data_IF_696496851039
#
_entry.id   IF_696496851039
#
_cell.length_a   1.000
_cell.length_b   1.000
_cell.length_c   1.000
_cell.angle_alpha   90.00
_cell.angle_beta   90.00
_cell.angle_gamma   90.00
#
_symmetry.space_group_name_H-M   'P 1'
#
loop_
_entity.id
_entity.type
_entity.pdbx_description
1 polymer ?
#
# COMPACT_ATOMS: atom_id res chain seq x y z
N UNK A 1 7.31 -58.30 29.90
CA UNK A 1 7.36 -58.52 28.82
C UNK A 1 6.03 -57.18 28.00
N UNK A 2 6.64 -56.56 27.48
CA UNK A 2 6.57 -55.48 26.95
C UNK A 2 6.65 -55.66 24.88
N UNK A 3 5.27 -55.73 25.09
CA UNK A 3 4.48 -55.64 23.63
C UNK A 3 4.69 -54.85 22.39
N UNK A 4 5.69 -54.46 22.06
CA UNK A 4 5.85 -53.50 21.18
C UNK A 4 4.60 -53.56 20.28
N UNK A 5 4.12 -52.38 19.68
CA UNK A 5 2.93 -52.05 19.22
C UNK A 5 3.35 -51.96 17.78
N UNK A 6 3.32 -52.55 16.77
CA UNK A 6 3.13 -52.02 15.68
C UNK A 6 2.82 -50.95 15.10
N UNK A 7 3.18 -49.94 14.86
CA UNK A 7 2.10 -48.63 14.28
C UNK A 7 2.41 -49.03 12.81
N UNK A 8 1.33 -49.80 12.15
CA UNK A 8 0.91 -49.96 10.73
C UNK A 8 1.30 -48.44 10.24
N UNK A 9 2.03 -48.71 9.64
CA UNK A 9 2.36 -47.29 7.95
C UNK A 9 1.01 -47.44 7.54
N UNK A 10 0.52 -46.32 7.63
CA UNK A 10 -1.07 -46.29 6.81
C UNK A 10 -0.37 -45.57 5.25
N UNK A 11 0.18 -46.89 4.51
CA UNK A 11 0.58 -46.63 3.22
C UNK A 11 -0.27 -45.48 1.93
N UNK A 12 -1.72 -45.34 2.24
CA UNK A 12 -2.08 -44.39 1.39
C UNK A 12 -2.36 -42.99 2.19
N UNK A 13 -1.72 -43.12 3.09
CA UNK A 13 -2.06 -41.76 3.84
C UNK A 13 -0.19 -40.92 3.60
N UNK A 14 0.11 -41.67 3.92
CA UNK A 14 1.67 -41.38 3.15
C UNK A 14 2.32 -41.05 1.38
N UNK A 15 1.45 -41.69 1.21
CA UNK A 15 1.58 -41.50 -0.57
C UNK A 15 0.39 -39.91 -1.19
N UNK A 16 -0.65 -40.04 -0.19
CA UNK A 16 -1.46 -38.54 -0.40
C UNK A 16 -0.84 -37.04 0.21
N UNK A 17 -0.11 -37.10 1.26
CA UNK A 17 1.19 -36.45 1.44
C UNK A 17 2.46 -36.13 0.87
N UNK A 18 2.71 -37.16 0.27
CA UNK A 18 3.78 -37.01 -0.52
C UNK A 18 3.86 -36.52 -2.11
N UNK A 19 2.00 -36.52 -2.61
CA UNK A 19 1.77 -36.06 -3.51
C UNK A 19 1.06 -34.51 -3.34
N UNK A 20 0.91 -34.01 -2.39
CA UNK A 20 0.61 -32.54 -1.90
C UNK A 20 1.81 -32.31 -2.13
N UNK A 21 2.66 -32.61 -1.27
CA UNK A 21 4.16 -32.18 -1.06
C UNK A 21 4.87 -31.86 -2.41
N UNK A 22 4.80 -32.92 -3.60
CA UNK A 22 5.28 -32.84 -4.82
C UNK A 22 4.45 -31.74 -5.55
N UNK A 23 3.17 -31.52 -5.43
CA UNK A 23 2.43 -31.11 -5.98
C UNK A 23 2.64 -29.52 -5.57
N UNK A 24 2.71 -28.98 -4.19
CA UNK A 24 3.30 -27.69 -3.73
C UNK A 24 4.82 -27.42 -4.55
N UNK A 25 5.80 -28.25 -4.30
CA UNK A 25 7.04 -27.74 -4.91
C UNK A 25 6.37 -27.40 -6.31
N UNK A 26 6.24 -28.41 -6.89
CA UNK A 26 5.83 -27.58 -8.70
C UNK A 26 5.26 -26.61 -9.03
N UNK A 27 4.22 -26.39 -7.94
CA UNK A 27 3.48 -25.40 -8.04
C UNK A 27 4.28 -23.69 -7.60
N UNK A 28 5.54 -23.72 -7.03
CA UNK A 28 6.20 -23.11 -6.13
C UNK A 28 7.41 -23.11 -7.69
N UNK A 29 7.87 -24.26 -8.09
CA UNK A 29 8.95 -23.90 -9.18
C UNK A 29 8.04 -23.81 -10.91
N UNK A 30 6.71 -23.89 -11.00
CA UNK A 30 6.50 -22.76 -12.25
C UNK A 30 5.93 -21.71 -11.64
N UNK A 31 5.76 -21.29 -10.48
CA UNK A 31 5.43 -19.69 -10.20
C UNK A 31 6.91 -19.29 -10.20
N UNK A 32 8.39 -19.02 -9.94
CA UNK A 32 9.66 -18.91 -10.04
C UNK A 32 10.03 -18.83 -11.42
N UNK A 33 9.78 -19.55 -12.42
CA UNK A 33 9.71 -19.87 -13.58
C UNK A 33 8.95 -18.72 -14.32
N UNK A 34 7.76 -18.65 -14.10
CA UNK A 34 7.01 -17.29 -14.41
C UNK A 34 7.72 -15.93 -14.20
N UNK A 35 7.73 -16.02 -13.33
CA UNK A 35 8.79 -14.71 -12.40
C UNK A 35 10.13 -14.16 -13.24
N UNK A 36 10.79 -15.23 -13.67
CA UNK A 36 12.01 -15.17 -13.90
C UNK A 36 12.37 -14.09 -15.28
N UNK A 37 11.42 -13.61 -16.14
CA UNK A 37 11.27 -12.55 -17.04
C UNK A 37 11.33 -11.45 -16.37
N UNK A 38 10.60 -11.36 -15.37
CA UNK A 38 10.77 -10.12 -14.49
C UNK A 38 12.47 -9.52 -13.67
N UNK A 39 12.97 -10.73 -13.29
CA UNK A 39 14.46 -10.96 -12.94
C UNK A 39 15.73 -10.41 -14.00
N UNK A 40 15.69 -11.13 -14.81
CA UNK A 40 16.03 -10.83 -16.19
C UNK A 40 15.93 -9.54 -16.74
N UNK A 41 15.20 -8.36 -16.54
CA UNK A 41 14.81 -7.40 -16.71
C UNK A 41 15.30 -6.62 -16.15
N UNK A 42 15.31 -6.76 -14.97
CA UNK A 42 15.91 -5.81 -13.37
C UNK A 42 17.21 -5.79 -13.19
N UNK A 43 17.45 -7.12 -13.83
CA UNK A 43 19.12 -7.37 -13.86
C UNK A 43 19.97 -6.52 -15.60
N UNK A 44 18.98 -6.06 -16.30
CA UNK A 44 19.52 -5.21 -17.76
C UNK A 44 18.91 -4.32 -18.00
N UNK A 45 18.01 -3.83 -16.90
CA UNK A 45 17.57 -2.28 -16.53
C UNK A 45 19.03 -1.55 -16.56
N UNK A 46 18.88 -0.44 -17.18
CA UNK A 46 20.60 0.75 -17.05
C UNK A 46 19.69 1.52 -15.81
N UNK A 47 20.46 1.83 -14.36
CA UNK A 47 19.88 2.32 -13.69
C UNK A 47 20.52 3.74 -13.34
N UNK A 48 19.51 4.87 -13.50
CA UNK A 48 20.45 6.39 -12.88
C UNK A 48 20.50 6.35 -11.51
N UNK A 49 21.42 7.25 -10.48
CA UNK A 49 21.31 7.15 -9.56
C UNK A 49 21.68 8.70 -9.14
N UNK A 50 20.72 9.38 -9.80
CA UNK A 50 20.37 10.94 -9.01
C UNK A 50 20.67 11.12 -7.47
N UNK A 51 20.39 12.50 -7.60
CA UNK A 51 21.12 13.10 -6.32
C UNK A 51 19.76 12.91 -5.40
N UNK A 52 18.02 13.01 -6.25
CA UNK A 52 16.86 13.38 -5.77
C UNK A 52 15.96 12.92 -7.10
N UNK A 53 15.01 12.49 -6.81
CA UNK A 53 13.89 11.61 -7.80
C UNK A 53 13.18 12.74 -8.93
N UNK A 54 13.28 12.15 -10.13
CA UNK A 54 12.62 12.98 -10.66
C UNK A 54 10.93 11.54 -11.18
N UNK A 55 9.85 12.67 -11.37
CA UNK A 55 8.83 11.85 -11.49
C UNK A 55 7.90 12.03 -12.35
N UNK A 56 8.48 12.96 -13.85
CA UNK A 56 7.87 13.73 -14.80
C UNK A 56 6.62 12.71 -15.58
N UNK A 57 7.02 11.63 -15.62
CA UNK A 57 6.20 10.47 -16.50
C UNK A 57 4.85 9.94 -15.50
N UNK A 58 5.26 9.90 -13.76
CA UNK A 58 4.16 9.57 -13.50
C UNK A 58 3.34 10.66 -12.62
N UNK A 59 3.94 12.17 -12.87
CA UNK A 59 3.14 13.26 -12.62
C UNK A 59 2.56 13.46 -13.75
N UNK A 60 3.02 13.28 -14.89
CA UNK A 60 1.81 13.80 -16.06
C UNK A 60 1.22 12.52 -16.11
N UNK A 61 0.84 11.39 -15.58
CA UNK A 61 0.26 9.98 -15.76
C UNK A 61 -0.79 9.97 -14.32
N UNK A 62 -0.79 11.15 -13.53
CA UNK A 62 -1.36 11.34 -12.40
C UNK A 62 -2.62 12.28 -13.14
N UNK A 63 -1.71 13.60 -13.33
CA UNK A 63 -2.45 15.24 -13.78
C UNK A 63 -3.12 14.56 -14.81
N UNK A 64 -3.20 13.60 -15.57
CA UNK A 64 -4.23 13.52 -17.13
C UNK A 64 -5.44 12.05 -16.59
N UNK A 65 -5.27 11.12 -15.38
CA UNK A 65 -5.73 10.37 -15.37
C UNK A 65 -6.40 9.94 -14.11
N UNK A 66 -5.69 11.02 -12.87
CA UNK A 66 -6.66 10.72 -11.41
C UNK A 66 -7.22 12.02 -11.11
N UNK A 67 -8.17 12.00 -10.71
CA UNK A 67 -9.25 13.25 -10.53
C UNK A 67 -10.18 12.84 -8.88
N UNK A 68 -10.30 13.81 -8.25
CA UNK A 68 -10.78 13.56 -6.47
C UNK A 68 -10.46 12.10 -6.12
N UNK A 69 -9.43 11.97 -6.38
CA UNK A 69 -9.26 10.23 -4.99
C UNK A 69 -9.38 9.25 -6.12
N UNK A 70 -9.57 9.12 -7.14
CA UNK A 70 -9.76 7.90 -8.34
C UNK A 70 -9.13 8.07 -9.79
N UNK A 71 -9.24 6.93 -10.22
CA UNK A 71 -8.28 6.47 -11.63
C UNK A 71 -8.88 6.41 -12.28
N UNK A 72 -8.95 6.98 -13.64
CA UNK A 72 -9.89 6.55 -14.83
C UNK A 72 -8.90 5.00 -15.57
N UNK A 73 -8.95 4.32 -15.11
CA UNK A 73 -8.31 2.99 -15.38
C UNK A 73 -8.47 2.55 -16.51
N UNK A 74 -9.85 2.65 -17.28
CA UNK A 74 -10.51 2.40 -18.26
C UNK A 74 -9.74 2.61 -19.88
N UNK A 75 -9.56 4.16 -19.52
CA UNK A 75 -8.41 5.35 -20.50
C UNK A 75 -6.95 5.02 -20.51
N UNK A 76 -6.37 4.95 -19.02
CA UNK A 76 -4.93 4.46 -18.70
C UNK A 76 -4.39 3.29 -18.88
N UNK A 77 -4.81 1.85 -19.19
CA UNK A 77 -4.76 0.89 -19.42
C UNK A 77 -4.14 0.82 -20.85
N UNK A 78 -4.86 1.53 -21.44
CA UNK A 78 -4.06 1.61 -23.17
C UNK A 78 -3.48 2.70 -23.19
N UNK A 79 -2.78 3.52 -22.42
CA UNK A 79 -2.30 4.70 -22.34
C UNK A 79 -0.51 4.73 -22.74
N UNK A 80 -0.01 4.84 -23.71
CA UNK A 80 1.36 4.58 -23.40
C UNK A 80 2.38 5.05 -21.72
N UNK A 81 1.47 6.22 -21.18
CA UNK A 81 1.80 7.02 -19.92
C UNK A 81 2.49 6.01 -18.89
N UNK A 82 1.36 5.41 -18.79
CA UNK A 82 1.67 3.75 -17.92
C UNK A 82 2.75 3.22 -18.17
N UNK A 83 3.16 2.64 -19.39
CA UNK A 83 4.81 1.71 -19.32
C UNK A 83 5.68 2.99 -19.17
N UNK A 84 5.28 4.31 -19.63
CA UNK A 84 7.04 5.51 -19.78
C UNK A 84 6.82 5.29 -18.01
N UNK A 85 5.85 5.84 -17.19
CA UNK A 85 5.61 6.11 -15.82
C UNK A 85 6.56 5.00 -15.16
N UNK A 86 5.84 3.06 -15.36
CA UNK A 86 6.77 2.10 -14.89
C UNK A 86 7.98 2.24 -15.05
N UNK A 87 8.69 2.91 -16.60
CA UNK A 87 10.00 2.71 -17.11
C UNK A 87 10.82 3.43 -16.45
N UNK A 88 10.57 4.81 -15.90
CA UNK A 88 10.96 5.85 -14.82
C UNK A 88 11.38 5.38 -13.48
N UNK A 89 10.40 4.90 -13.20
CA UNK A 89 10.13 4.25 -11.83
C UNK A 89 11.79 3.04 -11.76
N UNK A 90 11.33 2.20 -12.84
CA UNK A 90 12.79 1.21 -12.84
C UNK A 90 13.94 1.47 -13.42
N UNK A 91 14.53 2.93 -13.80
CA UNK A 91 15.53 3.20 -14.61
C UNK A 91 15.59 4.27 -13.28
N UNK A 92 14.86 4.66 -11.89
CA UNK A 92 15.45 5.52 -11.19
C UNK A 92 16.13 4.99 -9.88
N UNK A 93 17.20 4.61 -9.22
CA UNK A 93 17.37 4.41 -8.12
C UNK A 93 17.33 5.46 -7.17
N UNK A 94 17.18 4.82 -5.95
CA UNK A 94 16.99 5.38 -4.32
C UNK A 94 18.51 5.75 -3.74
N UNK A 95 19.67 4.94 -4.30
CA UNK A 95 20.65 4.78 -2.95
C UNK A 95 21.52 5.92 -3.21
N UNK A 96 21.36 7.36 -3.72
CA UNK A 96 22.26 8.21 -3.59
C UNK A 96 21.44 9.29 -3.21
N UNK A 97 20.21 9.18 -3.04
CA UNK A 97 19.06 10.41 -2.30
C UNK A 97 19.88 11.43 -1.70
N UNK A 98 19.62 12.31 -0.81
CA UNK A 98 20.34 13.08 0.05
C UNK A 98 19.45 13.58 0.74
N UNK A 99 18.03 13.36 1.05
CA UNK A 99 17.06 13.50 1.59
C UNK A 99 16.39 12.36 1.67
N UNK A 100 16.21 12.06 2.88
CA UNK A 100 14.67 11.19 3.79
C UNK A 100 13.19 11.66 3.10
N UNK A 101 12.73 12.58 2.90
CA UNK A 101 11.77 13.29 2.47
C UNK A 101 11.75 12.69 0.52
N UNK A 102 12.56 13.06 0.02
CA UNK A 102 13.12 12.36 -1.38
C UNK A 102 13.16 10.41 -1.11
N UNK A 103 13.07 10.19 -0.39
CA UNK A 103 13.57 8.24 -0.39
C UNK A 103 12.21 8.33 -0.23
N UNK A 104 11.37 8.94 0.72
CA UNK A 104 9.98 8.41 1.39
C UNK A 104 9.21 8.81 0.00
N UNK A 105 9.04 9.71 -0.09
CA UNK A 105 8.25 9.84 -1.78
C UNK A 105 8.54 9.50 -2.72
N UNK A 106 9.36 8.93 -3.31
CA UNK A 106 9.89 7.72 -3.99
C UNK A 106 9.22 6.35 -3.93
N UNK A 107 9.43 5.77 -2.63
CA UNK A 107 8.52 4.89 -2.23
C UNK A 107 7.23 4.77 -2.47
N UNK A 108 6.42 5.58 -1.74
CA UNK A 108 5.45 5.72 -1.72
C UNK A 108 4.72 6.55 -3.18
N UNK A 109 5.36 7.03 -4.45
CA UNK A 109 5.19 6.71 -5.36
C UNK A 109 4.97 5.88 -6.28
N UNK A 110 6.12 4.91 -5.93
CA UNK A 110 6.25 3.53 -6.80
C UNK A 110 5.36 2.53 -6.24
N UNK A 111 4.94 2.44 -4.84
CA UNK A 111 4.02 1.65 -4.55
C UNK A 111 2.63 1.95 -5.17
N UNK A 112 2.26 2.91 -5.05
CA UNK A 112 1.23 3.70 -5.98
C UNK A 112 0.95 3.72 -7.11
N UNK A 113 2.21 3.78 -7.46
CA UNK A 113 1.58 3.47 -9.13
C UNK A 113 2.04 1.80 -10.11
N UNK A 114 2.86 0.67 -8.76
CA UNK A 114 2.40 -0.21 -8.92
C UNK A 114 0.82 -0.70 -8.50
N UNK A 115 0.25 -0.30 -7.51
CA UNK A 115 -1.20 -0.47 -7.50
C UNK A 115 -2.09 -0.20 -8.77
N UNK A 116 -1.82 1.00 -9.10
CA UNK A 116 -1.96 1.36 -10.09
C UNK A 116 -2.24 0.47 -11.66
N UNK A 117 -0.57 0.01 -12.02
CA UNK A 117 -0.30 -0.90 -13.11
C UNK A 117 -0.68 -2.26 -12.72
N UNK A 118 -1.15 -3.12 -11.30
CA UNK A 118 -2.18 -4.22 -11.22
C UNK A 118 -3.24 -3.45 -11.61
N UNK A 119 -4.21 -2.89 -11.46
CA UNK A 119 -5.71 -2.55 -11.73
C UNK A 119 -5.80 -2.68 -13.29
N UNK A 120 -5.10 -1.86 -13.89
CA UNK A 120 -4.57 -1.62 -14.99
C UNK A 120 -4.61 -3.16 -15.85
N UNK A 121 -3.66 -3.78 -15.48
CA UNK A 121 -3.66 -4.87 -16.09
C UNK A 121 -4.55 -6.29 -15.56
N UNK A 122 -5.97 -6.22 -14.60
CA UNK A 122 -6.78 -6.75 -14.54
C UNK A 122 -8.11 -6.25 -14.80
N UNK A 123 -8.02 -5.17 -15.40
CA UNK A 123 -8.96 -4.43 -16.06
C UNK A 123 -9.83 -4.56 -16.64
N UNK A 124 -11.56 -4.82 -16.50
CA UNK A 124 -12.12 -4.17 -15.58
C UNK A 124 -12.36 -5.51 -14.52
N UNK A 125 -12.11 -4.96 -13.30
CA UNK A 125 -11.74 -5.83 -12.10
C UNK A 125 -13.16 -6.28 -11.44
N UNK A 126 -13.65 -7.90 -11.66
CA UNK A 126 -14.80 -8.25 -10.99
C UNK A 126 -14.66 -8.32 -9.55
N UNK A 127 -13.66 -8.68 -9.10
CA UNK A 127 -13.60 -9.24 -8.06
C UNK A 127 -12.25 -8.30 -7.12
N UNK A 128 -12.95 -7.23 -6.52
CA UNK A 128 -11.44 -6.48 -6.39
C UNK A 128 -11.07 -6.96 -5.17
N UNK A 129 -11.18 -8.02 -4.61
CA UNK A 129 -10.48 -8.93 -3.39
C UNK A 129 -9.49 -9.49 -3.79
N UNK A 130 -9.55 -10.20 -5.21
CA UNK A 130 -8.52 -10.81 -5.80
C UNK A 130 -7.00 -9.90 -5.85
N UNK A 131 -6.85 -8.85 -6.46
CA UNK A 131 -6.12 -8.09 -6.52
C UNK A 131 -5.17 -7.97 -5.53
N UNK A 132 -5.84 -8.28 -4.03
CA UNK A 132 -4.92 -8.30 -2.80
C UNK A 132 -3.68 -9.49 -2.79
N UNK A 133 -4.08 -10.32 -3.77
CA UNK A 133 -2.92 -11.27 -3.98
C UNK A 133 -1.60 -10.79 -4.92
N UNK A 134 -1.96 -10.35 -5.77
CA UNK A 134 -1.07 -9.49 -7.22
C UNK A 134 -0.90 -8.54 -6.04
N UNK A 135 -1.06 -7.74 -5.44
CA UNK A 135 -0.46 -6.76 -4.55
C UNK A 135 0.90 -7.23 -3.56
N UNK A 136 0.81 -8.24 -2.93
CA UNK A 136 1.95 -9.06 -2.62
C UNK A 136 2.53 -10.14 -3.38
N UNK A 137 2.22 -10.85 -4.38
CA UNK A 137 2.87 -11.74 -4.98
C UNK A 137 3.71 -11.14 -6.20
N UNK A 138 3.16 -10.24 -7.14
CA UNK A 138 3.48 -9.95 -8.30
C UNK A 138 4.82 -8.63 -8.41
N UNK A 139 5.65 -9.32 -9.12
CA UNK A 139 6.68 -8.15 -9.24
C UNK A 139 6.57 -7.62 -10.23
N UNK A 140 7.54 -6.00 -9.87
CA UNK A 140 7.69 -4.93 -10.91
C UNK A 140 9.28 -4.47 -10.62
N UNK A 141 9.67 -4.20 -11.94
CA UNK A 141 10.87 -3.36 -12.23
C UNK A 141 10.85 -2.04 -11.38
N UNK A 142 11.41 -2.03 -10.07
CA UNK A 142 11.41 -0.09 -9.38
C UNK A 142 13.00 -0.25 -8.78
N UNK A 143 13.92 0.58 -9.35
CA UNK A 143 15.06 0.64 -9.31
C UNK A 143 16.46 0.02 -9.67
N UNK A 144 15.99 -1.07 -10.64
CA UNK A 144 16.54 -2.04 -11.21
C UNK A 144 16.70 -3.32 -10.44
N UNK A 145 15.15 -3.35 -9.34
CA UNK A 145 15.06 -4.60 -8.55
C UNK A 145 14.06 -5.06 -8.46
N UNK A 146 13.44 -6.51 -8.89
CA UNK A 146 12.24 -6.54 -8.80
C UNK A 146 11.45 -6.59 -7.02
N UNK A 147 10.31 -5.82 -7.23
CA UNK A 147 9.71 -5.17 -6.41
C UNK A 147 8.25 -5.79 -6.30
N UNK A 148 7.80 -5.83 -5.59
CA UNK A 148 6.30 -6.32 -5.44
C UNK A 148 5.81 -4.40 -4.85
N UNK A 149 4.05 -4.46 -4.64
CA UNK A 149 3.62 -3.25 -3.49
C UNK A 149 3.76 -3.58 -1.97
N UNK A 150 3.91 -5.10 -1.96
CA UNK A 150 4.39 -5.43 -0.32
C UNK A 150 5.66 -5.31 0.08
N UNK A 151 6.69 -6.01 -1.11
CA UNK A 151 8.03 -5.79 -0.63
C UNK A 151 8.50 -4.33 -0.44
N UNK A 152 7.87 -3.12 -0.81
CA UNK A 152 7.70 -2.10 -1.05
C UNK A 152 7.38 -1.52 0.39
N UNK A 153 6.06 -1.69 0.44
CA UNK A 153 5.98 -1.93 1.86
C UNK A 153 6.67 -1.82 3.24
N UNK A 154 7.04 -3.30 3.13
CA UNK A 154 7.71 -3.90 4.44
C UNK A 154 9.04 -3.58 4.15
N UNK A 155 10.08 -3.64 3.18
CA UNK A 155 11.28 -3.24 3.08
C UNK A 155 11.71 -1.74 3.54
N UNK A 156 11.05 -0.70 2.89
CA UNK A 156 11.25 0.56 2.44
C UNK A 156 10.38 1.53 2.84
N UNK A 157 8.89 1.49 3.12
CA UNK A 157 7.89 2.57 3.82
C UNK A 157 7.85 2.10 5.21
N UNK A 158 7.19 1.09 5.38
CA UNK A 158 7.31 0.79 6.68
C UNK A 158 8.30 0.68 8.17
N UNK A 159 9.48 0.88 7.65
CA UNK A 159 10.78 0.93 8.06
C UNK A 159 11.06 2.67 8.66
N UNK A 160 10.70 3.17 7.53
CA UNK A 160 10.80 4.80 7.73
C UNK A 160 9.65 5.05 8.37
N UNK A 161 8.05 4.76 8.69
CA UNK A 161 7.42 5.47 9.56
C UNK A 161 7.34 5.09 10.48
N UNK A 162 7.73 3.84 10.98
CA UNK A 162 8.32 3.55 12.34
C UNK A 162 9.75 3.41 12.83
N UNK A 163 10.37 3.49 12.44
CA UNK A 163 12.10 3.35 12.74
C UNK A 163 12.75 4.50 12.91
N UNK A 164 12.52 5.32 11.80
CA UNK A 164 12.75 6.58 11.38
C UNK A 164 11.84 7.61 12.38
N UNK A 165 10.74 7.47 12.64
CA UNK A 165 10.35 8.24 13.56
C UNK A 165 11.14 8.63 15.00
N UNK A 166 11.88 8.17 15.63
CA UNK A 166 12.39 8.24 16.59
C UNK A 166 13.42 9.76 16.70
N UNK A 167 13.76 9.66 15.20
CA UNK A 167 14.63 10.86 14.80
C UNK A 167 13.63 12.44 14.56
N UNK A 168 12.21 11.92 14.65
CA UNK A 168 11.76 13.27 14.05
C UNK A 168 11.53 13.13 12.53
N UNK A 169 12.11 12.44 11.70
CA UNK A 169 12.26 12.82 10.42
C UNK A 169 11.52 12.86 9.72
N UNK A 170 10.62 11.57 10.15
CA UNK A 170 9.78 10.95 9.07
C UNK A 170 8.10 10.66 10.03
N UNK A 171 6.80 11.32 9.67
CA UNK A 171 5.77 11.42 10.21
C UNK A 171 4.88 10.14 10.07
N UNK A 172 3.88 9.54 11.12
CA UNK A 172 3.30 8.63 11.10
C UNK A 172 1.86 9.06 9.86
N UNK A 173 1.61 9.87 9.93
CA UNK A 173 0.46 10.93 9.26
C UNK A 173 0.87 10.69 7.28
N UNK A 174 2.38 10.55 7.41
CA UNK A 174 2.77 10.14 5.69
C UNK A 174 2.06 8.67 5.08
N UNK A 175 1.81 8.20 5.92
CA UNK A 175 0.88 6.48 5.72
C UNK A 175 -0.52 6.96 4.90
N UNK A 176 -0.81 8.52 4.92
CA UNK A 176 -2.08 8.66 4.43
C UNK A 176 -1.79 9.29 2.63
N UNK A 177 -0.53 8.95 2.53
CA UNK A 177 -0.21 9.00 1.02
C UNK A 177 -0.21 7.82 0.42
N UNK A 178 -0.38 6.61 1.17
CA UNK A 178 -0.36 5.55 0.62
C UNK A 178 -1.83 4.43 -0.01
N UNK A 179 -2.11 4.69 -1.36
CA UNK A 179 -2.90 4.16 -2.28
C UNK A 179 -3.12 3.39 -2.44
N UNK A 180 -3.93 1.94 -2.11
CA UNK A 180 -3.52 0.50 -2.90
C UNK A 180 -5.12 0.52 -3.40
N UNK A 181 -5.41 1.49 -4.74
CA UNK A 181 -6.60 1.60 -4.96
C UNK A 181 -7.93 0.55 -4.75
N UNK A 182 -8.05 0.70 -3.62
CA UNK A 182 -9.67 0.51 -2.79
C UNK A 182 -10.08 1.91 -2.31
N UNK A 183 -11.35 2.59 -2.21
CA UNK A 183 -11.99 3.15 -1.64
C UNK A 183 -11.77 3.67 -0.47
N UNK A 184 -11.70 2.55 0.31
CA UNK A 184 -11.52 2.38 1.78
C UNK A 184 -9.53 3.00 2.39
N UNK A 185 -8.98 2.81 1.48
CA UNK A 185 -7.69 3.49 1.44
C UNK A 185 -7.75 5.19 1.49
N UNK A 186 -6.81 5.72 2.07
CA UNK A 186 -6.79 7.46 1.44
C UNK A 186 -6.60 7.84 0.19
N UNK A 187 -7.08 8.88 -0.54
CA UNK A 187 -7.66 9.47 -1.96
C UNK A 187 -5.45 9.20 -2.64
N UNK A 188 -5.59 8.74 -3.89
CA UNK A 188 -4.42 9.19 -4.64
C UNK A 188 -4.27 10.78 -4.73
N UNK A 189 -3.65 11.07 -5.05
CA UNK A 189 -2.79 12.49 -5.35
C UNK A 189 -3.27 12.86 -6.84
N UNK A 190 -3.84 14.16 -7.46
CA UNK A 190 -3.75 13.71 -8.50
C UNK A 190 -1.91 14.51 -9.37
N UNK A 191 -1.48 14.20 -8.50
CA UNK A 191 0.30 14.67 -8.78
C UNK A 191 1.13 13.80 -8.33
N UNK A 192 2.24 13.67 -8.87
CA UNK A 192 3.63 13.29 -8.01
C UNK A 192 4.04 13.70 -6.33
N UNK A 193 4.01 12.73 -5.41
CA UNK A 193 4.20 13.45 -4.50
C UNK A 193 5.83 13.63 -4.28
N UNK A 194 6.50 14.84 -4.15
CA UNK A 194 7.90 15.49 -4.29
C UNK A 194 7.91 16.14 -2.64
N UNK A 195 9.38 15.68 -2.13
CA UNK A 195 9.80 16.37 -0.90
C UNK A 195 9.28 17.95 -0.17
N UNK A 196 8.74 18.68 -1.40
CA UNK A 196 8.39 20.17 -1.62
C UNK A 196 6.88 20.42 -1.15
N UNK A 197 6.20 19.11 -1.78
CA UNK A 197 4.64 18.89 -1.79
C UNK A 197 4.08 18.29 -0.71
N UNK A 198 5.00 17.36 0.52
CA UNK A 198 4.92 15.82 0.80
C UNK A 198 4.42 16.40 2.28
N UNK A 199 4.40 17.42 2.89
CA UNK A 199 3.70 17.42 4.20
C UNK A 199 2.33 18.47 3.79
N UNK A 200 2.13 19.34 2.83
CA UNK A 200 0.83 19.61 2.61
C UNK A 200 0.10 18.70 1.85
N UNK A 201 0.19 17.92 0.83
CA UNK A 201 -0.75 16.75 0.68
C UNK A 201 -0.32 15.50 1.79
N UNK A 202 0.16 15.35 2.26
CA UNK A 202 -0.28 14.74 4.16
C UNK A 202 -1.32 15.19 4.50
N UNK A 203 -1.31 16.61 4.58
CA UNK A 203 -2.17 17.35 5.49
C UNK A 203 -3.76 17.34 4.86
N UNK A 204 -3.86 17.40 3.51
CA UNK A 204 -5.08 17.30 2.80
C UNK A 204 -4.93 16.01 2.94
N UNK A 205 -4.92 15.21 2.68
CA UNK A 205 -5.04 13.62 2.25
C UNK A 205 -5.46 13.28 3.84
N UNK A 206 -4.90 13.83 4.92
CA UNK A 206 -5.65 13.28 6.48
C UNK A 206 -6.95 13.95 6.61
N UNK A 207 -6.64 15.14 6.63
CA UNK A 207 -8.35 15.96 6.48
C UNK A 207 -9.35 15.42 6.13
N UNK A 208 -8.95 15.10 4.63
CA UNK A 208 -10.14 14.68 3.49
C UNK A 208 -10.63 13.23 4.59
N UNK A 209 -9.50 12.32 4.71
CA UNK A 209 -10.09 11.23 5.39
C UNK A 209 -10.37 10.91 6.47
N UNK A 210 -9.56 12.10 7.95
CA UNK A 210 -10.55 11.69 8.88
C UNK A 210 -11.69 12.95 9.38
N UNK A 211 -12.31 13.84 8.20
CA UNK A 211 -13.52 14.58 7.75
C UNK A 211 -14.75 13.82 7.22
N UNK A 212 -14.12 12.63 6.34
CA UNK A 212 -14.99 11.75 5.76
C UNK A 212 -16.26 10.81 6.94
N UNK A 213 -17.28 10.90 7.05
CA UNK A 213 -18.35 10.05 7.77
C UNK A 213 -18.21 8.32 7.79
N UNK A 214 -17.44 7.97 6.45
CA UNK A 214 -17.26 6.77 5.93
C UNK A 214 -15.74 6.67 6.72
N UNK A 215 -14.69 7.05 7.01
CA UNK A 215 -13.80 6.74 7.95
C UNK A 215 -13.98 6.90 9.50
N UNK A 216 -14.61 7.97 9.60
CA UNK A 216 -14.02 8.63 11.10
C UNK A 216 -15.71 9.05 11.11
N UNK A 217 -16.51 8.54 11.94
CA UNK A 217 -18.09 9.17 12.22
C UNK A 217 -17.95 8.99 14.14
N UNK A 218 -18.10 10.53 14.54
CA UNK A 218 -18.36 10.47 15.93
C UNK A 218 -19.66 10.96 16.13
N UNK A 219 -20.47 10.16 17.02
CA UNK A 219 -21.72 10.80 17.47
C UNK A 219 -21.68 10.87 19.10
N UNK A 220 -21.38 12.06 19.56
CA UNK A 220 -21.25 12.86 21.11
C UNK A 220 -22.65 12.34 21.49
N UNK A 221 -23.87 12.78 21.21
CA UNK A 221 -25.06 12.52 22.08
C UNK A 221 -24.92 10.37 22.37
N UNK A 222 -24.68 10.10 21.58
CA UNK A 222 -24.56 8.58 21.44
C UNK A 222 -23.27 7.88 22.66
N UNK A 223 -22.08 8.92 22.58
CA UNK A 223 -20.75 8.22 23.09
C UNK A 223 -20.32 7.11 22.31
N UNK A 224 -20.53 7.58 21.25
CA UNK A 224 -19.80 6.62 19.93
C UNK A 224 -18.91 6.85 18.84
N UNK A 225 -18.41 6.08 18.66
CA UNK A 225 -17.29 6.34 17.64
C UNK A 225 -16.99 4.98 16.66
N UNK A 226 -17.20 5.77 15.64
CA UNK A 226 -16.96 4.36 14.62
C UNK A 226 -15.68 4.94 13.94
N UNK A 227 -14.93 3.95 13.50
CA UNK A 227 -13.34 4.99 12.82
C UNK A 227 -13.12 3.38 11.65
N UNK A 228 -12.50 3.77 10.40
CA UNK A 228 -12.23 3.09 9.72
C UNK A 228 -11.25 1.69 9.92
N UNK A 229 -11.33 1.00 9.18
CA UNK A 229 -10.52 -0.22 9.39
C UNK A 229 -9.06 -0.21 9.20
N UNK A 230 -9.32 0.72 8.09
CA UNK A 230 -7.54 1.76 7.80
C UNK A 230 -6.65 1.71 8.74
N UNK A 231 -7.10 1.95 9.92
CA UNK A 231 -6.38 2.46 11.27
C UNK A 231 -5.95 1.16 12.26
N UNK A 232 -6.84 -0.14 11.85
CA UNK A 232 -6.40 -0.70 12.47
C UNK A 232 -5.07 -1.77 11.47
N UNK A 233 -5.73 -1.91 10.31
CA UNK A 233 -4.49 -2.31 9.70
C UNK A 233 -2.82 -1.65 9.94
N UNK A 234 -2.82 -0.64 10.15
CA UNK A 234 -1.77 0.39 10.13
C UNK A 234 -1.44 0.86 11.81
N UNK A 235 -2.00 -0.34 12.67
CA UNK A 235 -2.07 0.16 13.98
C UNK A 235 -0.49 0.45 14.38
N UNK A 236 0.29 -0.22 14.48
CA UNK A 236 1.81 -0.05 14.59
C UNK A 236 2.19 0.90 14.25
N UNK A 237 2.22 1.56 12.88
CA UNK A 237 2.36 2.97 12.55
C UNK A 237 1.64 4.10 13.48
N UNK A 238 0.31 4.26 13.52
CA UNK A 238 -0.39 4.88 14.69
C UNK A 238 0.16 5.29 15.99
N UNK A 239 0.95 4.25 16.65
CA UNK A 239 0.82 3.45 18.30
C UNK A 239 1.94 4.10 18.43
N UNK A 240 3.13 4.39 17.93
CA UNK A 240 4.43 5.21 17.80
C UNK A 240 4.60 6.60 18.51
N UNK A 241 2.97 7.34 18.47
CA UNK A 241 3.68 9.13 18.95
C UNK A 241 2.05 9.52 19.44
N UNK A 242 0.83 8.46 19.29
CA UNK A 242 0.04 8.78 20.07
C UNK A 242 -0.92 7.43 20.76
N UNK A 243 -1.16 7.06 21.77
CA UNK A 243 -1.58 5.73 22.59
C UNK A 243 -2.12 5.30 21.69
N UNK A 244 -2.80 5.17 20.71
CA UNK A 244 -3.88 4.62 20.16
C UNK A 244 -4.38 5.65 18.83
N UNK A 245 -4.72 4.48 17.20
CA UNK A 245 -5.11 5.21 16.44
C UNK A 245 -6.52 6.40 16.32
N UNK A 246 -6.88 6.43 18.09
CA UNK A 246 -7.50 6.85 18.10
C UNK A 246 -7.18 8.51 18.37
N UNK A 247 -6.03 8.46 19.19
CA UNK A 247 -5.49 9.62 19.72
C UNK A 247 -4.98 10.06 18.67
N UNK A 248 -4.62 9.74 17.35
CA UNK A 248 -4.55 10.26 16.15
C UNK A 248 -5.31 10.69 15.41
N UNK A 249 -6.18 10.02 14.96
CA UNK A 249 -7.67 10.41 14.67
C UNK A 249 -8.54 11.99 14.87
N UNK A 250 -8.65 11.57 16.44
CA UNK A 250 -8.80 12.73 17.33
C UNK A 250 -8.24 14.54 17.53
N UNK A 251 -6.87 14.01 17.23
CA UNK A 251 -5.93 14.87 16.58
C UNK A 251 -6.22 15.36 15.60
N UNK A 252 -6.27 15.28 14.52
CA UNK A 252 -7.18 15.78 13.03
C UNK A 252 -8.16 16.38 13.15
N UNK A 253 -9.16 15.69 14.08
CA UNK A 253 -10.78 16.04 13.87
C UNK A 253 -10.71 16.76 14.78
N UNK A 254 -10.06 17.03 15.70
CA UNK A 254 -10.76 18.28 16.18
C UNK A 254 -10.09 19.67 16.45
N UNK A 255 -9.31 19.91 15.52
CA UNK A 255 -8.20 20.91 14.85
C UNK A 255 -9.33 21.92 14.03
N UNK A 256 -10.58 21.77 13.64
CA UNK A 256 -11.54 22.01 13.08
C UNK A 256 -12.71 22.39 13.30
N UNK A 257 -13.54 21.10 14.62
CA UNK A 257 -14.68 21.49 15.41
C UNK A 257 -14.16 21.31 16.88
N UNK A 258 -14.56 21.90 17.76
CA UNK A 258 -14.63 22.53 18.92
C UNK A 258 -15.82 21.77 19.25
N UNK A 259 -15.89 20.74 18.99
CA UNK A 259 -16.66 19.15 20.22
C UNK A 259 -16.18 18.91 21.43
N UNK A 260 -16.45 19.03 22.73
CA UNK A 260 -15.77 18.81 24.06
C UNK A 260 -16.05 16.94 23.51
N UNK A 261 -14.74 16.60 23.71
CA UNK A 261 -14.65 15.04 23.79
C UNK A 261 -14.16 14.37 25.03
N UNK A 262 -15.06 13.67 25.23
CA UNK A 262 -14.21 12.20 26.63
C UNK A 262 -14.05 11.36 26.09
N UNK A 263 -12.69 10.86 25.57
CA UNK A 263 -12.55 9.58 24.76
C UNK A 263 -12.67 8.28 25.84
N UNK A 264 -12.58 8.94 27.38
CA UNK A 264 -12.73 7.34 27.98
C UNK A 264 -14.44 7.00 28.46
N UNK A 265 -14.97 7.55 27.83
CA UNK A 265 -16.58 7.25 27.91
C UNK A 265 -17.20 6.79 26.37
N UNK A 266 -16.56 7.05 25.35
CA UNK A 266 -17.18 6.02 24.33
C UNK A 266 -16.56 5.30 24.17
N UNK A 267 -17.55 4.18 23.36
CA UNK A 267 -17.87 3.05 22.91
C UNK A 267 -17.18 3.07 20.90
N UNK A 268 -15.85 2.36 21.37
CA UNK A 268 -15.33 2.49 19.72
C UNK A 268 -15.77 1.32 18.41
N UNK A 269 -16.00 1.60 17.37
CA UNK A 269 -16.57 0.77 16.18
C UNK A 269 -15.74 0.58 15.31
N UNK A 270 -15.13 -0.48 14.47
CA UNK A 270 -14.60 -0.53 13.25
C UNK A 270 -15.57 -0.47 12.28
N UNK A 271 -15.88 0.60 11.42
CA UNK A 271 -16.71 0.16 10.63
C UNK A 271 -15.88 -0.24 9.07
N UNK A 272 -17.05 -1.22 8.48
CA UNK A 272 -16.35 -1.64 7.53
C UNK A 272 -15.61 -1.26 6.45
N UNK A 273 -14.70 -2.25 5.67
CA UNK A 273 -13.49 -1.41 4.99
C UNK A 273 -13.95 -1.50 3.40
N UNK A 274 -14.15 -0.25 2.34
CA UNK A 274 -14.68 -0.12 1.52
C UNK A 274 -13.45 -0.91 0.27
N UNK A 275 -13.79 -2.47 -0.05
CA UNK A 275 -12.87 -2.57 -0.92
C UNK A 275 -13.02 -2.54 -2.84
N UNK A 276 -14.36 -1.81 -2.94
CA UNK A 276 -14.21 -1.24 -4.43
C UNK A 276 -13.29 -0.16 -4.68
N UNK A 277 -12.72 -0.82 -5.91
CA UNK A 277 -11.83 0.13 -6.40
C UNK A 277 -12.18 1.59 -6.91
N UNK A 278 -11.18 2.32 -6.36
CA UNK A 278 -11.46 3.63 -6.61
C UNK A 278 -11.21 4.42 -8.43
N UNK A 279 -12.16 3.46 -9.08
CA UNK A 279 -12.26 4.02 -10.88
C UNK A 279 -13.08 5.30 -10.76
N UNK A 280 -12.65 5.85 -11.49
CA UNK A 280 -13.98 7.02 -11.87
C UNK A 280 -15.30 6.43 -12.70
N UNK A 281 -15.12 5.42 -12.99
CA UNK A 281 -16.40 5.02 -13.73
C UNK A 281 -17.76 4.49 -12.64
N UNK A 282 -17.41 4.64 -11.05
CA UNK A 282 -18.63 4.25 -10.45
C UNK A 282 -18.45 5.80 -9.54
#
# INVERSE_FOLDING_TARGET
MIVKKNQQVNLPAVAVTFALVAFGLIMTFVQDISRAPIYIQAYLTQVKKPERPEFSQYDLLLKTFAKDGRVDYKNLKTSPLLQTAMDEMASTSPDNFKSLDDTICYWMNAHNLIAIKIVCDEYPVSMPLKLKREFIARPFVVGGKAQSAESIWADFIHPHLVEKRKEKAVQADTIFLLCRAYLGYPEITDHAVTAETLRADVEHNVDKFVHSPKNFDYKPEEHVFAISRFFQFYRDVFGQGFEDPWAFAMYYYDKSDKVPFEPRLAKTFIQNFDWSINDTSH
#
